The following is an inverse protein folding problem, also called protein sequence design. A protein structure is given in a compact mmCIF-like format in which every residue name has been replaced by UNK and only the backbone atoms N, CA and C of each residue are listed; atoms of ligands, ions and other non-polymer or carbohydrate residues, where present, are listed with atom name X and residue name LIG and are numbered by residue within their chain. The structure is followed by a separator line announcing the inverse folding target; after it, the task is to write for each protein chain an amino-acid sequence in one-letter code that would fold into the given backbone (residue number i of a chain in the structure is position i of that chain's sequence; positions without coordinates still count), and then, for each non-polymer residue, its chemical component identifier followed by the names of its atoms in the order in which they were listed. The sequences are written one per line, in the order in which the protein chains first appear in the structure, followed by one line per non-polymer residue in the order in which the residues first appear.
data_IF_842776056294
#
_entry.id   IF_842776056294
#
_cell.length_a   1.000
_cell.length_b   1.000
_cell.length_c   1.000
_cell.angle_alpha   90.00
_cell.angle_beta   90.00
_cell.angle_gamma   90.00
#
_symmetry.space_group_name_H-M   'P 1'
#
loop_
_entity.id
_entity.type
_entity.pdbx_description
1 polymer ?
#
# COMPACT_ATOMS: atom_id res chain seq x y z
N UNK A 1 1.65 18.10 2.30
CA UNK A 1 2.72 16.91 2.16
C UNK A 1 3.32 16.43 2.68
N UNK A 2 3.84 16.57 4.20
CA UNK A 2 4.21 15.82 5.17
C UNK A 2 3.46 14.43 5.50
N UNK A 3 2.58 14.52 5.68
CA UNK A 3 1.51 13.33 6.25
C UNK A 3 1.37 12.58 5.13
N UNK A 4 1.50 12.56 3.60
CA UNK A 4 1.59 12.19 2.74
C UNK A 4 2.47 11.23 2.55
N UNK A 5 3.71 11.62 2.58
CA UNK A 5 5.17 11.23 2.64
C UNK A 5 5.48 10.34 4.02
N UNK A 6 5.04 10.93 5.02
CA UNK A 6 4.99 9.15 6.01
C UNK A 6 4.40 8.32 5.63
N UNK A 7 2.69 8.33 5.27
CA UNK A 7 2.40 7.34 4.99
C UNK A 7 3.04 6.04 4.03
N UNK A 8 3.42 7.09 2.95
CA UNK A 8 4.17 6.20 2.14
C UNK A 8 5.42 5.93 2.50
N UNK A 9 6.00 6.46 2.85
CA UNK A 9 7.68 5.95 4.01
C UNK A 9 6.63 4.49 5.66
N UNK A 10 6.30 4.79 5.78
CA UNK A 10 5.21 3.32 6.25
C UNK A 10 5.01 2.54 5.56
N UNK A 11 4.65 2.73 4.41
CA UNK A 11 4.05 1.44 3.06
C UNK A 11 5.39 0.62 2.66
N UNK A 12 6.08 1.40 2.60
CA UNK A 12 7.72 1.22 2.38
C UNK A 12 8.16 0.19 3.33
N UNK A 13 7.97 0.67 4.28
CA UNK A 13 8.90 0.12 6.00
C UNK A 13 8.07 -1.42 5.88
N UNK A 14 6.40 -1.17 5.68
CA UNK A 14 5.91 -2.26 5.96
C UNK A 14 5.82 -3.18 4.68
N UNK A 15 6.47 -2.73 3.41
CA UNK A 15 6.92 -3.80 1.91
C UNK A 15 8.31 -4.66 2.79
N UNK A 16 8.97 -3.86 3.47
CA UNK A 16 10.07 -4.63 4.17
C UNK A 16 9.89 -5.59 5.51
N UNK A 17 9.03 -5.11 6.23
CA UNK A 17 8.88 -6.11 7.33
C UNK A 17 8.21 -6.97 7.05
N UNK A 18 7.23 -7.67 5.72
CA UNK A 18 6.52 -8.63 5.08
C UNK A 18 7.58 -9.48 4.49
N UNK A 19 8.39 -8.88 3.78
CA UNK A 19 9.62 -9.54 3.01
C UNK A 19 11.02 -9.80 2.94
N UNK A 20 11.21 -9.23 4.46
CA UNK A 20 12.87 -9.51 4.98
C UNK A 20 12.56 -10.28 6.30
N UNK A 21 13.65 -10.79 7.10
CA UNK A 21 14.04 -10.90 8.65
C UNK A 21 14.92 -10.06 8.77
N UNK A 22 14.51 -8.82 8.48
CA UNK A 22 15.47 -7.16 8.93
C UNK A 22 15.22 -6.97 10.25
N UNK A 23 15.61 -6.69 11.21
CA UNK A 23 15.29 -6.40 13.00
C UNK A 23 14.36 -4.79 12.37
N UNK A 24 13.67 -4.63 13.48
CA UNK A 24 12.66 -3.90 13.45
C UNK A 24 13.06 -2.47 13.87
N UNK A 25 14.21 -2.21 14.24
CA UNK A 25 14.74 -0.87 14.45
C UNK A 25 15.81 -0.42 13.07
N UNK A 26 16.42 -1.01 12.16
CA UNK A 26 16.60 -0.70 11.19
C UNK A 26 15.57 -0.81 9.89
N UNK A 27 14.19 -1.39 10.21
CA UNK A 27 13.47 -0.62 9.27
C UNK A 27 12.88 0.69 9.81
N UNK A 28 12.87 0.55 11.36
CA UNK A 28 12.57 2.23 11.41
C UNK A 28 13.35 3.04 11.67
N UNK A 29 14.62 3.00 10.96
CA UNK A 29 15.63 4.18 11.06
C UNK A 29 15.79 4.26 9.50
N UNK A 30 14.91 3.31 8.77
CA UNK A 30 15.42 3.48 7.43
C UNK A 30 14.07 4.25 6.62
N UNK A 31 13.20 4.19 7.58
CA UNK A 31 11.90 4.82 7.35
C UNK A 31 11.92 6.24 7.75
N UNK A 32 13.11 6.92 8.61
CA UNK A 32 13.44 8.08 9.49
C UNK A 32 12.39 8.08 10.88
N UNK A 33 12.36 6.88 11.48
CA UNK A 33 11.75 7.35 13.08
C UNK A 33 13.06 7.30 14.07
N UNK A 34 12.63 8.12 14.74
CA UNK A 34 14.04 8.03 15.84
C UNK A 34 14.09 7.11 16.75
N UNK A 35 13.29 5.99 16.96
CA UNK A 35 12.95 5.12 17.78
C UNK A 35 12.23 3.88 17.33
N UNK A 36 12.64 2.17 16.98
CA UNK A 36 11.37 1.20 17.32
C UNK A 36 10.41 1.49 17.75
N UNK A 37 10.40 1.95 19.09
CA UNK A 37 8.92 2.60 19.51
C UNK A 37 8.13 3.66 18.79
N UNK A 38 8.55 4.39 18.35
CA UNK A 38 7.95 5.32 17.52
C UNK A 38 7.51 4.90 16.09
N UNK A 39 8.31 4.25 15.64
CA UNK A 39 8.11 3.19 14.30
C UNK A 39 6.89 2.00 14.79
N UNK A 40 6.91 1.54 15.77
CA UNK A 40 6.01 0.39 15.92
C UNK A 40 4.02 1.04 16.07
N UNK A 41 4.31 1.91 17.11
CA UNK A 41 3.24 2.73 17.38
C UNK A 41 2.42 3.51 16.10
N UNK A 42 3.24 3.79 15.23
CA UNK A 42 2.96 4.55 13.71
C UNK A 42 2.47 3.44 12.63
N UNK A 43 3.23 2.30 12.66
CA UNK A 43 2.47 0.81 12.00
C UNK A 43 1.49 0.44 12.58
N UNK A 44 1.66 0.16 13.92
CA UNK A 44 -0.22 -0.33 14.37
C UNK A 44 -1.28 0.50 14.06
N UNK A 45 -1.11 1.77 14.30
CA UNK A 45 -2.01 2.51 14.11
C UNK A 45 -2.37 2.75 12.70
N UNK A 46 -1.68 2.50 11.60
CA UNK A 46 -1.69 2.35 10.40
C UNK A 46 -2.52 0.96 9.65
N UNK A 47 -1.68 -0.03 9.86
CA UNK A 47 -1.88 -1.11 9.68
C UNK A 47 -3.24 -2.29 10.33
N UNK A 48 -3.61 -1.77 11.89
CA UNK A 48 -4.64 -1.99 12.62
C UNK A 48 -3.64 -3.03 13.37
N UNK A 49 -2.80 -3.59 13.43
CA UNK A 49 -1.85 -4.77 13.94
C UNK A 49 -0.41 -4.40 13.97
N UNK A 50 -0.06 -5.24 15.06
CA UNK A 50 1.73 -4.96 15.21
C UNK A 50 2.49 -5.56 14.50
N UNK A 51 3.47 -5.29 14.31
CA UNK A 51 4.26 -5.49 13.13
C UNK A 51 4.95 -6.93 13.05
N UNK A 52 4.89 -7.38 14.51
CA UNK A 52 5.37 -8.76 14.59
C UNK A 52 4.33 -9.58 13.92
N UNK A 53 3.13 -9.30 14.41
CA UNK A 53 1.89 -10.36 13.95
C UNK A 53 2.10 -9.55 12.33
N UNK A 54 2.20 -8.61 11.91
CA UNK A 54 2.00 -8.42 10.45
C UNK A 54 3.24 -9.19 9.95
N UNK A 55 4.31 -9.42 10.13
CA UNK A 55 5.76 -10.08 9.54
C UNK A 55 5.35 -11.73 9.79
N UNK A 56 4.39 -12.16 10.80
CA UNK A 56 3.78 -13.28 11.24
C UNK A 56 2.88 -13.55 9.98
N UNK A 57 2.02 -12.91 9.38
CA UNK A 57 0.99 -12.87 8.47
C UNK A 57 1.37 -13.03 7.04
N UNK A 58 2.82 -12.65 6.94
CA UNK A 58 3.20 -12.50 5.68
C UNK A 58 2.52 -12.19 4.64
N UNK A 59 1.67 -11.14 4.82
CA UNK A 59 0.58 -10.87 3.54
C UNK A 59 0.76 -9.22 3.68
N UNK A 60 1.96 -8.94 2.55
CA UNK A 60 1.70 -7.32 1.94
C UNK A 60 0.27 -6.77 1.55
N UNK A 61 0.08 -5.89 1.75
CA UNK A 61 -1.13 -4.65 1.46
C UNK A 61 -0.42 -3.41 1.00
N UNK A 62 -0.51 -3.38 -0.33
CA UNK A 62 -0.12 -1.89 -0.61
C UNK A 62 -1.13 -0.96 -0.04
N UNK A 63 -1.50 0.21 0.92
CA UNK A 63 -2.39 1.13 1.16
C UNK A 63 -1.78 2.47 -0.13
N UNK A 64 -0.51 2.56 -0.12
CA UNK A 64 -0.43 3.68 -0.51
C UNK A 64 1.02 3.79 -1.48
N UNK A 65 1.21 2.42 -2.04
CA UNK A 65 2.32 2.02 -2.82
C UNK A 65 2.27 3.02 -4.72
N UNK A 66 2.87 3.44 -5.08
CA UNK A 66 3.06 3.87 -6.37
C UNK A 66 2.20 2.67 -7.05
N UNK A 67 0.98 2.39 -7.62
CA UNK A 67 0.24 1.88 -8.75
C UNK A 67 1.13 2.10 -9.86
N UNK A 68 2.24 1.32 -10.53
CA UNK A 68 2.92 0.97 -11.62
C UNK A 68 2.04 0.65 -12.90
N UNK A 69 1.01 1.12 -13.74
CA UNK A 69 -0.29 0.48 -14.44
C UNK A 69 0.67 -0.81 -15.03
N UNK A 70 0.37 -1.89 -14.70
CA UNK A 70 0.88 -2.90 -15.39
C UNK A 70 0.36 -2.83 -17.17
N UNK A 71 2.04 -2.88 -17.69
CA UNK A 71 1.64 -2.78 -19.17
C UNK A 71 0.76 -3.93 -19.75
N UNK A 72 -0.54 -3.68 -19.74
CA UNK A 72 -1.30 -5.04 -20.60
C UNK A 72 -0.97 -5.32 -22.04
N UNK A 73 -0.79 -6.24 -22.13
CA UNK A 73 -0.05 -6.60 -23.74
C UNK A 73 -1.53 -6.33 -24.84
N UNK A 74 -1.30 -6.35 -25.83
CA UNK A 74 -1.94 -5.73 -27.25
C UNK A 74 -3.23 -6.74 -26.61
N UNK A 75 -3.12 -7.77 -26.65
CA UNK A 75 -4.09 -8.78 -26.50
C UNK A 75 -5.40 -9.14 -25.18
N UNK A 76 -4.11 -8.72 -24.15
CA UNK A 76 -5.00 -8.09 -22.74
C UNK A 76 -6.35 -7.07 -23.14
N UNK A 77 -5.69 -6.02 -23.84
CA UNK A 77 -6.31 -4.37 -24.44
C UNK A 77 -7.70 -4.73 -25.26
N UNK A 78 -7.41 -5.74 -26.29
CA UNK A 78 -8.55 -6.55 -26.98
C UNK A 78 -9.58 -7.29 -26.30
N UNK A 79 -9.48 -7.56 -25.12
CA UNK A 79 -10.60 -8.47 -24.30
C UNK A 79 -11.26 -7.35 -23.53
N UNK A 80 -11.34 -6.09 -23.54
CA UNK A 80 -12.21 -5.35 -22.45
C UNK A 80 -12.78 -4.05 -23.71
N UNK A 81 -12.82 -4.74 -24.48
CA UNK A 81 -13.41 -3.16 -25.84
C UNK A 81 -13.01 -2.66 -26.11
N UNK A 82 -13.47 -1.63 -26.73
CA UNK A 82 -12.91 0.03 -26.65
C UNK A 82 -13.21 0.85 -25.65
N UNK A 83 -12.12 0.89 -24.11
CA UNK A 83 -12.85 2.06 -23.27
C UNK A 83 -13.40 3.41 -23.85
N UNK A 84 -14.65 3.54 -23.30
CA UNK A 84 -14.82 4.75 -23.42
C UNK A 84 -15.88 5.59 -22.55
N UNK A 85 -15.45 6.74 -22.27
CA UNK A 85 -15.95 7.32 -20.75
C UNK A 85 -17.50 6.89 -20.48
N UNK A 86 -17.88 6.97 -19.38
CA UNK A 86 -19.27 6.78 -18.89
C UNK A 86 -19.81 7.97 -18.92
N UNK A 87 -21.45 7.74 -19.54
CA UNK A 87 -22.45 8.14 -20.09
C UNK A 87 -23.96 7.93 -18.96
N UNK A 88 -24.62 8.96 -18.96
CA UNK A 88 -25.39 8.96 -17.48
C UNK A 88 -26.41 7.43 -18.20
N UNK A 89 -26.77 6.75 -18.94
CA UNK A 89 -27.02 5.54 -18.77
C UNK A 89 -26.40 4.05 -18.56
N UNK A 90 -25.34 4.48 -17.97
CA UNK A 90 -24.30 4.04 -17.54
C UNK A 90 -24.55 3.78 -16.23
N UNK A 91 -24.91 4.74 -15.43
CA UNK A 91 -25.01 4.82 -13.96
C UNK A 91 -26.05 4.64 -13.50
N UNK A 92 -25.96 3.57 -12.49
CA UNK A 92 -27.27 2.79 -12.08
C UNK A 92 -28.28 3.37 -11.17
N UNK A 93 -29.23 3.23 -11.26
CA UNK A 93 -30.19 3.98 -10.28
C UNK A 93 -30.34 4.41 -8.51
N UNK A 94 -29.01 3.26 -8.45
CA UNK A 94 -28.50 3.22 -6.74
C UNK A 94 -28.13 4.67 -6.02
N UNK A 95 -27.54 5.03 -7.34
CA UNK A 95 -26.94 6.38 -7.32
C UNK A 95 -27.42 7.69 -7.21
N UNK A 96 -28.63 7.59 -6.62
CA UNK A 96 -29.75 8.83 -6.39
C UNK A 96 -30.04 8.60 -4.87
#
# INVERSE_FOLDING_TARGET
PARYAQRRRLTEAALQLSYTHRPLADIALAAGYESQQAFTAACAAFYKQPPRAFREEGRFYPLLLRHRPRQLSARGARRFGAVRPAQREDIPAWTE
#
